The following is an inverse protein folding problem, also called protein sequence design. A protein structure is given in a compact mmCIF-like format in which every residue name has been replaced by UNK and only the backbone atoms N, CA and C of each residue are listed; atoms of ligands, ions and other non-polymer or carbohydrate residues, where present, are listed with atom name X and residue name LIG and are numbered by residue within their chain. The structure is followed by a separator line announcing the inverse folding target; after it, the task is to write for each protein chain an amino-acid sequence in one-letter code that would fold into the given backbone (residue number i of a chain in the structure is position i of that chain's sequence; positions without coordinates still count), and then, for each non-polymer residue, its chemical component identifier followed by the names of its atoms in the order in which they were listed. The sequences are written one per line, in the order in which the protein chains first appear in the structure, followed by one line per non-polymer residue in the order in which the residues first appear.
data_IF_004232545928
#
_entry.id   IF_004232545928
#
_cell.length_a   1.000
_cell.length_b   1.000
_cell.length_c   1.000
_cell.angle_alpha   90.00
_cell.angle_beta   90.00
_cell.angle_gamma   90.00
#
_symmetry.space_group_name_H-M   'P 1'
#
loop_
_entity.id
_entity.type
_entity.pdbx_description
1 polymer ?
#
# COMPACT_ATOMS: atom_id res chain seq x y z
N UNK A 1 11.76 -19.92 0.49
CA UNK A 1 11.04 -19.92 1.62
C UNK A 1 9.54 -20.19 1.43
N UNK A 2 8.78 -21.44 1.40
CA UNK A 2 7.66 -21.95 1.37
C UNK A 2 6.07 -21.49 2.19
N UNK A 3 5.28 -20.38 1.43
CA UNK A 3 4.78 -19.81 2.64
C UNK A 3 3.54 -21.14 2.53
N UNK A 4 2.77 -20.85 3.76
CA UNK A 4 1.62 -22.08 4.44
C UNK A 4 0.17 -21.72 4.30
N UNK A 5 0.29 -20.37 3.95
CA UNK A 5 -1.28 -19.94 4.18
C UNK A 5 -1.03 -17.89 3.04
N UNK A 6 -2.23 -17.98 2.76
CA UNK A 6 -2.24 -16.42 2.44
C UNK A 6 -1.92 -15.36 3.19
N UNK A 7 -2.23 -15.59 4.52
CA UNK A 7 -1.77 -14.28 5.49
C UNK A 7 -0.28 -14.05 5.62
N UNK A 8 0.57 -15.61 5.70
CA UNK A 8 1.79 -15.11 5.53
C UNK A 8 2.43 -14.49 4.22
N UNK A 9 1.72 -14.59 2.58
CA UNK A 9 1.70 -14.19 1.75
C UNK A 9 1.53 -12.43 1.88
N UNK A 10 0.28 -12.33 2.39
CA UNK A 10 -0.35 -10.70 2.85
C UNK A 10 1.11 -10.10 3.62
N UNK A 11 1.25 -10.49 4.39
CA UNK A 11 1.76 -10.17 5.62
C UNK A 11 3.34 -9.75 4.48
N UNK A 12 4.28 -10.32 4.14
CA UNK A 12 5.45 -10.47 3.27
C UNK A 12 5.00 -9.47 1.98
N UNK A 13 4.50 -9.41 1.39
CA UNK A 13 3.55 -8.45 0.23
C UNK A 13 3.09 -6.66 1.05
N UNK A 14 2.71 -6.55 2.23
CA UNK A 14 2.34 -5.63 3.08
C UNK A 14 4.45 -4.96 3.52
N UNK A 15 5.77 -5.68 3.77
CA UNK A 15 6.47 -5.49 4.05
C UNK A 15 7.28 -4.95 2.86
N UNK A 16 7.15 -5.69 1.89
CA UNK A 16 7.64 -5.46 0.67
C UNK A 16 7.07 -4.17 0.10
N UNK A 17 6.16 -3.99 0.10
CA UNK A 17 5.38 -2.44 -0.91
C UNK A 17 5.70 -1.37 0.06
N UNK A 18 5.75 -1.38 1.65
CA UNK A 18 6.09 -0.70 2.78
C UNK A 18 7.45 -0.21 2.80
N UNK A 19 8.25 -0.43 2.34
CA UNK A 19 9.78 -0.54 2.25
C UNK A 19 10.25 0.05 1.18
N UNK A 20 9.63 -0.59 -0.17
CA UNK A 20 9.79 0.23 -1.43
C UNK A 20 8.95 1.72 -1.16
N UNK A 21 7.82 1.79 -0.68
CA UNK A 21 7.11 3.27 -0.56
C UNK A 21 8.29 4.41 0.22
N UNK A 22 8.22 3.45 1.11
CA UNK A 22 9.16 4.76 1.86
C UNK A 22 10.47 5.27 1.48
N UNK A 23 11.28 4.28 0.88
CA UNK A 23 12.61 4.45 0.14
C UNK A 23 12.02 5.70 -0.92
N UNK A 24 11.11 5.16 -1.44
CA UNK A 24 10.75 6.58 -2.26
C UNK A 24 10.68 8.17 -1.98
N UNK A 25 9.54 7.87 -0.88
CA UNK A 25 9.43 8.85 -0.22
C UNK A 25 10.59 9.81 1.05
N UNK A 26 11.90 9.25 1.26
CA UNK A 26 12.61 9.53 1.55
C UNK A 26 12.77 10.90 0.73
N UNK A 27 12.70 10.80 -0.52
CA UNK A 27 13.44 11.92 -1.34
C UNK A 27 12.80 13.87 -1.00
N UNK A 28 11.49 13.24 -0.71
CA UNK A 28 10.42 14.28 -0.56
C UNK A 28 11.01 15.18 1.37
N UNK A 29 11.90 15.81 1.53
CA UNK A 29 12.19 16.23 2.39
C UNK A 29 11.72 16.62 3.75
N UNK A 30 10.89 17.68 2.66
CA UNK A 30 9.37 18.80 3.19
C UNK A 30 8.61 17.91 4.10
N UNK A 31 8.13 16.64 3.43
CA UNK A 31 6.78 16.03 3.31
C UNK A 31 7.66 15.05 4.09
N UNK A 32 8.43 14.67 4.21
CA UNK A 32 8.84 13.27 5.01
C UNK A 32 9.03 13.53 6.59
N UNK A 33 9.31 14.74 6.94
CA UNK A 33 9.25 14.77 8.41
C UNK A 33 8.39 15.24 9.46
N UNK A 34 7.19 15.82 8.07
CA UNK A 34 6.12 16.40 8.94
C UNK A 34 6.60 18.14 9.71
N UNK A 35 5.87 18.71 9.25
CA UNK A 35 5.74 20.30 9.35
C UNK A 35 5.20 20.56 10.54
N UNK A 36 4.51 19.55 11.42
CA UNK A 36 3.63 19.71 12.47
C UNK A 36 3.64 18.28 13.09
N UNK A 37 3.62 18.74 14.59
CA UNK A 37 3.74 17.41 15.23
C UNK A 37 2.08 16.64 15.26
N UNK A 38 1.49 17.11 14.63
CA UNK A 38 -0.17 16.39 14.33
C UNK A 38 -0.33 15.94 13.04
N UNK A 39 0.47 16.61 11.98
CA UNK A 39 0.19 16.25 11.06
C UNK A 39 0.97 14.40 10.30
N UNK A 40 -0.19 13.92 9.42
CA UNK A 40 0.74 12.42 9.14
C UNK A 40 1.54 12.59 7.91
N UNK A 41 2.77 11.73 8.32
CA UNK A 41 4.00 12.00 7.71
C UNK A 41 4.13 10.81 6.55
N UNK A 42 5.11 11.58 5.88
CA UNK A 42 5.02 10.51 4.45
C UNK A 42 5.88 9.12 4.74
N UNK A 43 6.70 9.33 6.21
CA UNK A 43 7.43 8.27 6.83
C UNK A 43 6.95 7.26 7.45
N UNK A 44 5.21 7.28 7.48
CA UNK A 44 4.24 6.46 8.04
C UNK A 44 3.71 5.96 6.81
N UNK A 45 3.92 5.86 5.82
CA UNK A 45 3.28 5.48 4.56
C UNK A 45 3.52 4.08 5.14
N UNK A 46 2.72 3.21 4.50
CA UNK A 46 2.19 1.76 4.88
C UNK A 46 1.25 1.30 3.71
N UNK A 47 1.72 -0.22 3.43
CA UNK A 47 0.62 -0.85 2.47
C UNK A 47 -0.16 -1.87 3.52
N UNK A 48 -0.99 -2.13 3.66
CA UNK A 48 -2.38 -2.76 4.54
C UNK A 48 -2.87 -3.88 3.14
N UNK A 49 -2.91 -5.33 3.98
CA UNK A 49 -3.56 -6.30 3.22
C UNK A 49 -5.00 -6.72 3.61
N UNK A 50 -5.61 -6.84 3.03
CA UNK A 50 -7.34 -6.97 3.46
C UNK A 50 -7.43 -8.40 2.87
N UNK A 51 -7.51 -9.07 4.12
CA UNK A 51 -7.59 -10.62 4.03
C UNK A 51 -9.72 -10.85 4.23
N UNK A 52 -9.92 -12.11 3.52
CA UNK A 52 -11.09 -12.25 3.75
C UNK A 52 -11.25 -14.05 4.52
N UNK A 53 -11.22 -14.13 5.37
CA UNK A 53 -12.15 -15.57 5.92
C UNK A 53 -13.38 -15.98 5.49
N UNK A 54 -12.92 -17.54 5.06
CA UNK A 54 -14.17 -18.25 4.50
C UNK A 54 -13.99 -19.61 5.06
N UNK A 55 -14.78 -20.28 5.69
CA UNK A 55 -15.04 -22.02 5.75
C UNK A 55 -14.19 -22.04 6.98
N UNK A 56 -14.08 -23.18 7.28
CA UNK A 56 -12.70 -23.68 8.12
C UNK A 56 -12.64 -25.37 6.90
N UNK A 57 -11.10 -25.27 6.88
CA UNK A 57 -10.16 -26.44 6.64
C UNK A 57 -9.93 -27.77 7.20
N UNK A 58 -9.93 -28.66 6.69
CA UNK A 58 -10.30 -30.04 7.68
C UNK A 58 -9.54 -30.03 8.64
N UNK A 59 -8.24 -29.18 8.93
CA UNK A 59 -7.56 -29.16 9.96
C UNK A 59 -8.74 -28.65 10.89
N UNK A 60 -9.86 -27.82 11.05
CA UNK A 60 -10.60 -27.02 11.88
C UNK A 60 -10.08 -25.63 11.18
N UNK A 61 -8.59 -25.38 10.98
CA UNK A 61 -8.33 -23.45 11.04
C UNK A 61 -9.20 -23.09 9.54
N UNK A 62 -9.52 -21.58 10.06
CA UNK A 62 -10.14 -20.76 9.00
C UNK A 62 -9.41 -20.12 7.92
N UNK A 63 -10.38 -20.67 7.04
CA UNK A 63 -8.83 -20.15 5.56
C UNK A 63 -9.75 -18.93 5.16
N UNK A 64 -7.55 -18.46 4.94
CA UNK A 64 -8.06 -16.97 4.78
C UNK A 64 -7.52 -16.72 3.53
N UNK A 65 -8.13 -15.97 3.02
CA UNK A 65 -7.68 -15.22 1.22
C UNK A 65 -7.41 -14.07 0.86
N UNK A 66 -6.55 -13.72 0.33
CA UNK A 66 -5.35 -12.67 0.51
C UNK A 66 -6.49 -11.74 -1.31
N UNK A 67 -7.21 -10.67 -0.44
CA UNK A 67 -8.48 -9.73 -1.56
C UNK A 67 -7.56 -8.60 -2.31
N UNK A 68 -6.64 -8.22 -1.56
CA UNK A 68 -6.65 -6.68 -2.26
C UNK A 68 -5.22 -6.17 -1.14
N UNK A 69 -4.14 -5.03 -1.55
CA UNK A 69 -3.28 -4.55 -0.90
C UNK A 69 -3.72 -3.19 -1.68
N UNK A 70 -3.80 -2.42 -0.33
CA UNK A 70 -3.84 -1.07 -0.41
C UNK A 70 -2.83 -0.30 0.42
N UNK A 71 -2.64 1.18 -0.92
CA UNK A 71 -1.40 1.89 0.12
C UNK A 71 -1.93 2.89 1.18
N UNK A 72 -1.23 3.09 2.49
CA UNK A 72 -1.92 4.13 3.28
C UNK A 72 -0.97 5.28 3.48
N UNK A 73 -1.50 6.74 3.20
CA UNK A 73 -0.58 7.50 3.07
C UNK A 73 -1.26 9.03 3.48
N UNK A 74 -0.49 9.79 3.94
CA UNK A 74 -1.08 11.20 3.99
C UNK A 74 -1.36 11.90 2.21
N UNK A 75 -2.59 12.70 3.16
CA UNK A 75 -2.97 13.28 1.40
C UNK A 75 -1.89 13.79 0.40
N UNK A 76 -0.98 14.76 1.04
CA UNK A 76 -0.06 15.18 0.26
C UNK A 76 0.97 14.62 -0.56
N UNK A 77 1.27 13.07 -0.29
CA UNK A 77 1.56 12.06 -1.00
C UNK A 77 1.31 11.57 -2.03
N UNK A 78 -0.22 11.42 -2.11
CA UNK A 78 -1.38 11.55 -3.60
C UNK A 78 -1.23 12.80 -3.97
N UNK A 79 -0.80 13.80 -3.70
CA UNK A 79 -0.66 14.89 -4.57
C UNK A 79 0.31 15.17 -4.94
N UNK A 80 1.43 14.94 -4.11
CA UNK A 80 2.85 15.03 -5.13
C UNK A 80 2.71 14.00 -6.50
N UNK A 81 1.90 12.94 -6.10
CA UNK A 81 2.18 11.92 -7.58
C UNK A 81 1.68 11.82 -8.34
N UNK A 82 0.11 12.51 -8.10
CA UNK A 82 -0.46 13.14 -9.73
C UNK A 82 -0.42 14.55 -9.78
N UNK A 83 1.04 15.45 -9.03
CA UNK A 83 0.72 16.47 -9.55
C UNK A 83 -0.95 17.36 -9.09
N UNK A 84 -0.38 18.80 -9.07
CA UNK A 84 -1.15 19.61 -9.16
C UNK A 84 -1.10 20.87 -10.10
N UNK A 85 -2.50 20.74 -10.95
CA UNK A 85 -2.84 22.38 -11.40
C UNK A 85 -4.26 23.03 -11.29
N UNK A 86 -4.35 23.63 -10.15
CA UNK A 86 -4.67 23.96 -9.99
C UNK A 86 -4.90 26.06 -9.19
N UNK A 87 -5.75 26.69 -9.45
CA UNK A 87 -5.98 27.54 -8.49
C UNK A 87 -5.99 27.59 -6.72
N UNK A 88 -4.82 28.34 -5.96
CA UNK A 88 -5.27 27.96 -4.86
C UNK A 88 -5.32 29.35 -4.30
N UNK A 89 -6.24 29.59 -3.13
CA UNK A 89 -6.99 30.23 -2.32
C UNK A 89 -5.93 31.18 -1.75
N UNK A 90 -6.37 32.66 -2.05
CA UNK A 90 -5.30 33.38 -0.84
C UNK A 90 -5.59 33.68 0.10
N UNK A 91 -5.26 34.19 0.75
CA UNK A 91 -5.11 34.69 2.34
C UNK A 91 -4.10 35.15 2.93
N UNK A 92 -4.03 35.01 4.61
CA UNK A 92 -3.08 35.89 5.55
C UNK A 92 -2.14 35.30 5.59
N UNK A 93 -0.97 35.52 5.91
CA UNK A 93 0.46 34.93 6.64
C UNK A 93 0.80 35.81 7.84
N UNK A 94 0.73 35.26 8.92
CA UNK A 94 1.79 36.17 10.19
C UNK A 94 3.44 35.55 9.64
N UNK A 95 3.80 37.19 9.81
CA UNK A 95 5.52 36.87 9.63
C UNK A 95 5.94 36.83 10.38
N UNK A 96 6.95 36.34 10.73
CA UNK A 96 7.93 36.05 12.05
C UNK A 96 8.20 37.65 12.78
N UNK A 97 8.21 38.22 12.56
CA UNK A 97 8.17 39.63 13.27
C UNK A 97 6.90 40.14 13.42
N UNK A 98 6.11 39.38 13.39
CA UNK A 98 4.04 39.69 13.96
C UNK A 98 3.56 40.63 12.89
N UNK A 99 3.77 41.03 11.86
CA UNK A 99 2.71 41.40 11.00
C UNK A 99 2.11 40.38 9.92
N UNK A 100 0.79 40.61 10.06
CA UNK A 100 0.13 39.84 8.64
C UNK A 100 0.13 40.31 7.51
N UNK A 101 0.59 39.74 6.65
CA UNK A 101 0.38 40.33 5.04
C UNK A 101 -0.58 39.38 4.49
N UNK A 102 -1.56 40.42 3.58
CA UNK A 102 -2.22 39.18 2.74
C UNK A 102 -1.54 38.81 1.30
N UNK A 103 -2.03 37.84 0.96
CA UNK A 103 -1.32 36.92 -0.38
C UNK A 103 -2.70 36.80 -1.21
N UNK A 104 -2.88 37.22 -2.55
CA UNK A 104 -3.78 36.49 -3.47
C UNK A 104 -3.65 35.46 -4.17
N UNK A 105 -4.91 35.14 -4.48
CA UNK A 105 -4.87 33.34 -5.20
C UNK A 105 -4.37 33.71 -6.22
N UNK A 106 -3.49 32.24 -6.42
CA UNK A 106 -2.25 32.59 -7.41
C UNK A 106 -2.36 30.75 -7.72
N UNK A 107 -2.13 30.61 -9.06
CA UNK A 107 -1.83 29.48 -9.69
C UNK A 107 -0.82 27.82 -9.00
N UNK A 108 -1.21 27.59 -8.81
CA UNK A 108 -0.75 26.33 -8.22
C UNK A 108 -0.32 25.09 -9.37
N UNK A 109 1.38 25.35 -10.10
CA UNK A 109 1.32 24.32 -11.06
C UNK A 109 2.43 23.53 -10.06
N UNK A 110 2.11 21.70 -9.77
CA UNK A 110 3.40 21.08 -9.50
C UNK A 110 3.26 20.01 -10.02
N UNK A 111 4.60 19.82 -10.88
CA UNK A 111 4.76 18.65 -11.86
C UNK A 111 4.90 17.12 -10.88
N UNK A 112 3.70 16.24 -11.54
CA UNK A 112 3.65 15.17 -10.65
C UNK A 112 5.25 14.05 -11.17
N UNK A 113 5.28 13.79 -9.93
CA UNK A 113 6.26 12.57 -9.62
C UNK A 113 5.91 11.33 -9.05
N UNK A 114 5.77 9.98 -10.63
CA UNK A 114 4.53 9.53 -10.47
C UNK A 114 5.33 8.00 -9.90
N UNK A 115 6.13 8.62 -8.43
CA UNK A 115 6.70 7.24 -7.48
C UNK A 115 6.18 5.92 -6.70
N UNK A 116 4.52 6.15 -6.95
CA UNK A 116 3.62 5.09 -6.40
C UNK A 116 3.94 4.15 -7.24
N UNK A 117 3.60 4.32 -8.50
CA UNK A 117 3.99 3.14 -9.30
C UNK A 117 5.65 2.69 -10.03
N UNK A 118 6.69 3.26 -9.54
CA UNK A 118 7.93 3.24 -9.07
C UNK A 118 8.27 1.92 -7.42
N UNK A 119 7.55 2.46 -6.90
CA UNK A 119 7.57 1.60 -5.26
C UNK A 119 6.77 0.73 -5.95
N UNK A 120 5.65 0.32 -6.72
CA UNK A 120 5.03 -1.02 -6.81
C UNK A 120 5.83 -1.74 -7.89
N UNK A 121 6.51 -1.41 -8.73
CA UNK A 121 7.30 -1.62 -9.83
C UNK A 121 8.69 -2.36 -8.97
N UNK A 122 9.62 -1.63 -8.22
CA UNK A 122 10.66 -2.16 -7.18
C UNK A 122 10.40 -2.89 -6.13
N UNK A 123 9.14 -3.14 -5.81
CA UNK A 123 8.57 -4.38 -4.86
C UNK A 123 8.65 -5.15 -4.92
N UNK A 124 8.62 -5.65 -6.58
CA UNK A 124 8.11 -6.97 -7.38
C UNK A 124 7.30 -7.43 -6.35
N UNK A 125 6.07 -6.55 -6.13
CA UNK A 125 5.00 -6.92 -4.60
C UNK A 125 3.96 -7.99 -5.82
N UNK A 126 3.87 -7.43 -6.68
CA UNK A 126 2.59 -7.97 -7.76
C UNK A 126 3.00 -9.39 -8.40
N UNK A 127 4.34 -9.60 -8.72
CA UNK A 127 4.54 -11.37 -9.31
C UNK A 127 4.70 -11.67 -7.90
N UNK A 128 5.18 -11.50 -6.92
CA UNK A 128 5.50 -12.29 -5.96
C UNK A 128 4.01 -12.60 -5.19
N UNK A 129 2.84 -11.80 -5.25
CA UNK A 129 1.68 -12.38 -4.90
C UNK A 129 0.54 -13.47 -5.89
N UNK A 130 1.36 -13.10 -7.26
CA UNK A 130 0.80 -13.94 -8.37
C UNK A 130 1.03 -15.05 -8.12
N UNK A 131 2.26 -15.18 -8.25
CA UNK A 131 3.35 -16.61 -8.13
C UNK A 131 2.76 -17.78 -6.87
N UNK A 132 2.93 -16.57 -5.40
CA UNK A 132 2.86 -17.67 -4.22
C UNK A 132 1.12 -17.84 -4.12
N UNK A 133 0.13 -17.14 -4.26
CA UNK A 133 -1.03 -17.07 -4.19
C UNK A 133 -1.64 -18.19 -4.58
N UNK A 134 -1.39 -18.04 -6.58
CA UNK A 134 -1.75 -19.27 -7.82
C UNK A 134 -1.01 -20.73 -7.08
N UNK A 135 0.23 -21.02 -6.93
CA UNK A 135 0.80 -22.18 -6.54
C UNK A 135 0.05 -22.54 -5.47
N UNK A 136 -0.27 -21.73 -4.13
CA UNK A 136 -0.58 -22.58 -2.64
C UNK A 136 -2.09 -22.67 -3.12
N UNK A 137 -3.28 -22.10 -3.88
CA UNK A 137 -4.28 -22.46 -4.56
C UNK A 137 -4.89 -23.49 -4.89
N UNK A 138 -3.21 -23.68 -6.13
CA UNK A 138 -3.53 -25.39 -7.09
C UNK A 138 -3.37 -26.33 -6.65
N UNK A 139 -2.37 -26.32 -5.11
CA UNK A 139 -1.66 -26.96 -4.08
C UNK A 139 -3.42 -27.48 -3.33
N UNK A 140 -4.05 -27.00 -2.91
CA UNK A 140 -4.93 -26.99 -2.06
C UNK A 140 -6.05 -27.63 -2.78
N UNK A 141 -5.91 -27.11 -4.20
CA UNK A 141 -7.45 -27.49 -5.33
C UNK A 141 -6.90 -29.15 -5.61
N UNK A 142 -5.80 -29.25 -6.01
CA UNK A 142 -5.55 -30.79 -5.87
C UNK A 142 -5.67 -31.06 -4.85
N UNK A 143 -5.30 -30.84 -3.98
CA UNK A 143 -5.93 -31.67 -2.49
C UNK A 143 -7.02 -31.92 -2.66
N UNK A 144 -7.98 -31.06 -2.74
CA UNK A 144 -9.32 -31.41 -2.66
C UNK A 144 -10.34 -31.83 -3.63
N UNK A 145 -8.93 -31.97 -4.71
CA UNK A 145 -9.49 -33.28 -5.80
C UNK A 145 -9.26 -34.60 -5.63
N UNK A 146 -7.88 -35.14 -5.63
CA UNK A 146 -7.87 -36.17 -5.05
C UNK A 146 -8.36 -37.14 -3.85
N UNK A 147 -8.83 -36.52 -2.65
CA UNK A 147 -9.60 -37.03 -2.30
C UNK A 147 -11.26 -37.67 -2.45
N UNK A 148 -11.60 -37.32 -3.09
CA UNK A 148 -12.96 -37.84 -3.89
C UNK A 148 -12.42 -38.80 -5.13
N UNK A 149 -11.46 -38.26 -5.60
CA UNK A 149 -11.07 -40.20 -6.45
C UNK A 149 -10.64 -41.10 -5.76
N UNK A 150 -10.23 -40.83 -4.94
CA UNK A 150 -9.60 -42.21 -3.87
C UNK A 150 -10.46 -42.54 -2.68
N UNK A 151 -11.90 -42.09 -2.83
CA UNK A 151 -13.23 -42.57 -1.72
C UNK A 151 -14.01 -43.16 -2.91
N UNK A 152 -13.75 -43.03 -4.14
CA UNK A 152 -14.90 -43.55 -5.57
C UNK A 152 -13.73 -44.78 -6.24
N UNK A 153 -12.79 -44.99 -5.83
CA UNK A 153 -11.73 -46.15 -6.12
C UNK A 153 -11.81 -47.63 -5.51
N UNK A 154 -12.93 -47.57 -4.59
CA UNK A 154 -13.03 -48.82 -4.11
C UNK A 154 -14.35 -49.61 -4.50
#
# INVERSE_FOLDING_TARGET
MEYRDELEIAQKAEQMLTGAIRNKTNSFADHYNGKKEDEPSLKQASAKSYVKKYGRKKDGNQQIFLRRLVIRMARHGFVQHYGVNSLRAGGFRKSKLGNSYHYDAHDMEMRAQPFIGDAIKQSDVVEFVSQNVAELRAKNFAEELIFPLSHFAK
#
